data_IF_064585308637
#
_entry.id   IF_064585308637
#
_cell.length_a   1.000
_cell.length_b   1.000
_cell.length_c   1.000
_cell.angle_alpha   90.00
_cell.angle_beta   90.00
_cell.angle_gamma   90.00
#
_symmetry.space_group_name_H-M   'P 1'
#
loop_
_entity.id
_entity.type
_entity.pdbx_description
1 polymer ?
#
# COMPACT_ATOMS: atom_id res chain seq x y z
N UNK A 1 5.62 -9.85 16.04
CA UNK A 1 6.53 -9.61 15.22
C UNK A 1 6.56 -8.04 15.09
N UNK A 2 8.00 -7.97 15.36
CA UNK A 2 8.43 -6.32 16.15
C UNK A 2 8.85 -5.55 15.38
N UNK A 3 8.83 -5.74 14.14
CA UNK A 3 8.97 -4.71 12.84
C UNK A 3 8.66 -2.99 13.35
N UNK A 4 9.54 -1.67 13.07
CA UNK A 4 9.29 -0.59 13.31
C UNK A 4 8.34 -0.34 12.02
N UNK A 5 7.09 0.54 12.60
CA UNK A 5 6.06 1.00 11.60
C UNK A 5 7.13 1.44 10.31
N UNK A 6 7.95 2.15 10.60
CA UNK A 6 8.82 2.81 9.21
C UNK A 6 9.51 1.41 8.56
N UNK A 7 9.55 0.35 8.93
CA UNK A 7 10.64 -0.74 8.35
C UNK A 7 9.37 -1.67 7.86
N UNK A 8 8.33 -1.65 8.15
CA UNK A 8 7.30 -2.40 7.63
C UNK A 8 6.83 -1.65 6.49
N UNK A 9 6.86 -0.12 6.41
CA UNK A 9 6.46 0.55 5.01
C UNK A 9 7.60 0.27 4.05
N UNK A 10 9.18 0.27 4.38
CA UNK A 10 9.49 -0.42 3.85
C UNK A 10 9.79 -1.47 2.92
N UNK A 11 9.22 -2.52 3.89
CA UNK A 11 9.49 -3.58 3.00
C UNK A 11 8.23 -3.63 2.05
N UNK A 12 7.09 -2.94 2.80
CA UNK A 12 5.76 -2.59 1.36
C UNK A 12 6.49 -1.82 -0.01
N UNK A 13 7.38 -1.34 0.21
CA UNK A 13 8.21 -0.41 -1.07
C UNK A 13 8.82 -1.49 -1.52
N UNK A 14 9.66 -2.54 -0.83
CA UNK A 14 9.99 -3.21 -1.68
C UNK A 14 9.39 -4.25 -2.71
N UNK A 15 8.18 -4.95 -1.82
CA UNK A 15 6.99 -5.63 -2.53
C UNK A 15 6.54 -4.94 -3.51
N UNK A 16 6.17 -3.72 -3.42
CA UNK A 16 5.58 -2.83 -4.52
C UNK A 16 7.28 -2.55 -5.83
N UNK A 17 8.22 -2.15 -5.46
CA UNK A 17 8.94 -2.66 -6.48
C UNK A 17 8.98 -3.93 -7.50
N UNK A 18 8.85 -4.91 -6.73
CA UNK A 18 8.87 -6.35 -7.30
C UNK A 18 7.73 -6.66 -7.96
N UNK A 19 6.66 -5.62 -8.22
CA UNK A 19 5.25 -6.19 -8.13
C UNK A 19 4.67 -5.20 -9.66
N UNK A 20 5.66 -4.49 -9.98
CA UNK A 20 5.50 -3.40 -11.66
C UNK A 20 4.91 -2.08 -11.14
N UNK A 21 5.81 -1.40 -10.11
CA UNK A 21 5.76 -0.03 -9.41
C UNK A 21 7.42 0.54 -9.96
N UNK A 22 7.20 1.50 -9.89
CA UNK A 22 8.59 2.61 -9.92
C UNK A 22 8.72 3.62 -9.66
N UNK A 23 9.77 4.52 -8.78
CA UNK A 23 9.40 5.69 -8.01
C UNK A 23 8.81 5.29 -7.14
N UNK A 24 9.11 4.02 -6.47
CA UNK A 24 8.42 4.01 -4.81
C UNK A 24 8.74 4.77 -3.82
N UNK A 25 8.50 5.49 -2.80
CA UNK A 25 8.46 6.33 -2.21
C UNK A 25 8.03 6.53 -0.58
N UNK A 26 8.40 6.15 0.33
CA UNK A 26 7.66 6.15 1.87
C UNK A 26 7.72 7.74 1.98
N UNK A 27 6.80 8.04 2.37
CA UNK A 27 6.57 9.43 3.02
C UNK A 27 6.86 9.81 4.33
N UNK A 28 7.51 10.84 4.39
CA UNK A 28 7.87 11.04 6.10
C UNK A 28 6.35 10.69 6.80
N UNK A 29 6.86 10.38 8.00
CA UNK A 29 5.37 9.95 9.05
C UNK A 29 5.15 11.43 9.45
N UNK A 30 4.18 12.27 8.77
CA UNK A 30 3.28 12.93 9.16
C UNK A 30 2.25 13.23 10.60
N UNK A 31 2.11 12.07 10.63
CA UNK A 31 0.81 11.56 11.96
C UNK A 31 -0.28 12.00 11.33
N UNK A 32 -0.83 12.04 9.96
CA UNK A 32 -1.94 12.73 9.68
C UNK A 32 -2.54 11.40 8.68
N UNK A 33 -2.68 10.02 9.14
CA UNK A 33 -3.63 9.17 8.11
C UNK A 33 -3.57 9.53 6.84
N UNK A 34 -2.87 10.19 6.06
CA UNK A 34 -2.32 10.54 4.95
C UNK A 34 -2.12 9.59 4.08
N UNK A 35 -0.70 9.35 3.37
CA UNK A 35 -0.46 8.56 2.20
C UNK A 35 1.25 7.98 2.74
N UNK A 36 1.13 7.27 2.95
CA UNK A 36 2.32 6.36 3.40
C UNK A 36 3.11 6.37 1.99
N UNK A 37 2.75 5.82 0.89
CA UNK A 37 3.71 5.68 -0.37
C UNK A 37 3.15 5.99 -1.28
N UNK A 38 4.38 6.55 -1.74
CA UNK A 38 3.67 7.11 -3.41
C UNK A 38 4.31 6.25 -4.98
N UNK A 39 3.83 5.83 -5.95
CA UNK A 39 4.58 5.24 -7.01
C UNK A 39 4.03 5.47 -8.01
N UNK A 40 4.28 5.03 -9.29
CA UNK A 40 3.88 5.11 -10.41
C UNK A 40 4.00 3.59 -10.85
N UNK A 41 2.78 3.38 -11.96
CA UNK A 41 3.21 1.85 -12.49
C UNK A 41 4.41 2.14 -13.49
N UNK A 42 5.19 0.71 -13.84
CA UNK A 42 5.71 0.98 -14.72
C UNK A 42 5.86 0.86 -16.33
N UNK A 43 6.62 1.15 -16.73
CA UNK A 43 6.23 1.25 -18.34
C UNK A 43 6.43 -0.07 -18.61
N UNK A 44 6.81 -1.52 -17.93
CA UNK A 44 6.17 -2.78 -18.16
C UNK A 44 4.93 -2.78 -19.02
N UNK A 45 3.94 -1.78 -18.31
CA UNK A 45 2.37 -2.42 -18.43
C UNK A 45 2.26 -0.93 -19.46
N UNK A 46 2.18 -1.55 -20.74
CA UNK A 46 1.99 -0.85 -21.79
C UNK A 46 0.66 -0.06 -21.27
N UNK A 47 -0.20 -0.77 -20.79
CA UNK A 47 -1.36 -0.19 -20.75
C UNK A 47 -1.57 1.27 -19.79
N UNK A 48 -0.54 0.93 -18.36
CA UNK A 48 -0.81 1.56 -17.14
C UNK A 48 0.09 2.40 -16.74
N UNK A 49 1.28 2.30 -17.45
CA UNK A 49 2.34 2.79 -17.00
C UNK A 49 2.66 4.37 -17.12
N UNK A 50 3.11 4.49 -15.63
CA UNK A 50 2.99 6.13 -15.56
C UNK A 50 2.00 6.71 -14.43
N UNK A 51 1.00 5.74 -14.67
CA UNK A 51 -0.38 5.92 -13.28
C UNK A 51 0.52 6.14 -11.71
N UNK A 52 0.06 7.40 -11.62
CA UNK A 52 -0.09 7.66 -10.19
C UNK A 52 -0.55 6.89 -9.06
N UNK A 53 -0.19 6.35 -7.98
CA UNK A 53 -0.39 5.43 -7.23
C UNK A 53 -0.18 5.96 -5.63
N UNK A 54 -0.90 5.70 -5.16
CA UNK A 54 -0.99 6.54 -4.10
C UNK A 54 -1.37 5.12 -2.71
N UNK A 55 -0.60 4.49 -1.77
CA UNK A 55 -0.58 3.83 -0.55
C UNK A 55 -0.98 4.30 0.85
N UNK A 56 -2.08 3.76 1.61
CA UNK A 56 -1.75 3.61 2.84
C UNK A 56 -1.90 2.39 3.67
N UNK A 57 -0.92 2.54 4.68
CA UNK A 57 -0.47 0.94 5.23
C UNK A 57 -1.07 1.19 7.05
N UNK A 58 -2.04 0.03 6.75
CA UNK A 58 -2.20 0.19 8.62
C UNK A 58 -1.95 -0.92 9.04
N UNK A 59 -0.99 -1.14 10.24
CA UNK A 59 -0.35 -2.54 10.38
C UNK A 59 -1.48 -2.44 12.00
N UNK A 60 -2.34 -3.10 11.81
CA UNK A 60 -3.29 -3.27 13.07
C UNK A 60 -3.77 -4.54 13.48
N UNK A 61 -4.04 -4.58 14.43
CA UNK A 61 -5.00 -6.13 14.81
C UNK A 61 -6.01 -6.31 14.84
N UNK A 62 -6.88 -5.13 14.56
CA UNK A 62 -8.46 -5.31 14.42
C UNK A 62 -8.44 -4.59 12.65
N UNK A 63 -10.07 -5.03 12.83
CA UNK A 63 -10.43 -4.51 11.10
C UNK A 63 -10.37 -3.19 11.01
N UNK A 64 -10.42 -2.94 9.41
CA UNK A 64 -9.69 -1.35 9.19
C UNK A 64 -11.64 -1.31 8.70
N UNK A 65 -12.36 -0.49 8.67
CA UNK A 65 -13.40 0.01 8.46
C UNK A 65 -13.69 1.19 7.48
N UNK A 66 -14.85 1.66 7.26
CA UNK A 66 -15.52 2.36 6.26
C UNK A 66 -14.70 4.13 6.59
N UNK A 67 -14.88 4.19 8.01
CA UNK A 67 -14.29 5.72 7.93
C UNK A 67 -12.70 5.62 7.80
N UNK A 68 -11.83 4.54 7.32
CA UNK A 68 -10.59 4.63 7.71
C UNK A 68 -10.22 4.68 5.70
N UNK A 69 -11.14 3.98 4.90
CA UNK A 69 -11.06 3.84 3.61
C UNK A 69 -11.77 5.50 2.98
N UNK A 70 -13.38 5.92 3.86
CA UNK A 70 -13.00 7.33 3.39
C UNK A 70 -12.23 8.43 3.41
N UNK A 71 -11.45 8.32 4.81
CA UNK A 71 -10.14 9.49 4.95
C UNK A 71 -9.14 9.07 4.37
N UNK A 72 -9.17 7.94 3.89
CA UNK A 72 -7.57 7.70 2.84
C UNK A 72 -8.05 8.47 1.17
N UNK A 73 -9.62 8.37 0.71
CA UNK A 73 -9.79 8.61 -0.29
C UNK A 73 -9.51 10.18 0.25
N UNK A 74 -10.18 10.87 0.71
CA UNK A 74 -9.92 12.10 1.07
C UNK A 74 -8.71 12.27 0.64
N UNK A 75 -7.73 12.06 1.20
CA UNK A 75 -6.32 12.10 1.37
C UNK A 75 -5.72 11.81 -0.42
N UNK A 76 -5.89 11.37 -1.05
CA UNK A 76 -5.17 10.86 -2.71
C UNK A 76 -5.84 12.03 -3.08
N UNK A 77 -4.48 11.94 -4.08
CA UNK A 77 -4.41 13.14 -4.96
C UNK A 77 -5.39 13.31 -6.21
N UNK A 78 -5.59 14.16 -6.95
CA UNK A 78 -6.92 13.73 -7.73
C UNK A 78 -6.47 13.11 -8.96
N UNK A 79 -5.01 12.79 -9.04
CA UNK A 79 -5.16 11.81 -10.51
C UNK A 79 -4.25 10.92 -9.85
N UNK A 80 -4.27 10.55 -8.75
CA UNK A 80 -3.89 8.84 -7.99
C UNK A 80 -5.02 8.02 -7.93
N UNK A 81 -4.57 7.13 -8.49
CA UNK A 81 -5.40 5.33 -7.90
C UNK A 81 -5.17 5.48 -6.19
N UNK A 82 -5.98 4.44 -5.65
CA UNK A 82 -5.75 4.11 -4.32
C UNK A 82 -5.21 2.95 -3.72
N UNK A 83 -4.81 2.62 -3.16
CA UNK A 83 -4.66 0.85 -2.58
C UNK A 83 -3.98 0.84 -0.82
N UNK A 84 -5.57 0.86 -0.89
CA UNK A 84 -5.43 0.91 1.20
C UNK A 84 -4.92 -0.75 2.02
N UNK A 85 -3.88 -1.19 2.31
CA UNK A 85 -3.00 -1.97 2.32
C UNK A 85 -3.06 -2.63 4.30
N UNK A 86 -3.61 -3.08 4.65
CA UNK A 86 -3.65 -3.86 6.27
C UNK A 86 -2.65 -4.94 6.21
N UNK A 87 -2.29 -5.64 7.53
CA UNK A 87 -2.33 -6.83 8.03
C UNK A 87 -3.34 -7.45 8.67
N UNK A 88 -4.44 -6.84 8.87
CA UNK A 88 -5.81 -7.70 9.49
C UNK A 88 -6.59 -7.80 8.03
N UNK A 89 -7.66 -7.25 8.50
CA UNK A 89 -9.29 -7.72 7.42
C UNK A 89 -9.49 -6.02 7.26
N UNK A 90 -10.51 -6.58 6.09
CA UNK A 90 -11.58 -5.06 6.14
C UNK A 90 -12.66 -5.58 6.24
N UNK A 91 -13.44 -4.48 7.13
CA UNK A 91 -14.76 -4.73 7.73
C UNK A 91 -16.00 -4.80 6.06
N UNK A 92 -17.17 -5.39 6.19
CA UNK A 92 -18.01 -5.30 4.52
C UNK A 92 -17.97 -3.89 4.48
N UNK A 93 -18.15 -3.36 5.61
CA UNK A 93 -18.65 -1.73 5.18
C UNK A 93 -17.16 -1.09 4.35
N UNK A 94 -16.16 -1.84 4.71
CA UNK A 94 -14.79 -0.81 4.06
C UNK A 94 -15.03 -1.03 2.52
N UNK A 95 -15.34 -2.61 2.21
CA UNK A 95 -15.52 -2.80 0.89
C UNK A 95 -16.25 -2.26 0.33
N UNK A 96 -17.60 -2.23 1.03
CA UNK A 96 -18.43 -1.06 -0.36
C UNK A 96 -18.16 0.12 -0.42
N UNK A 97 -17.66 0.47 0.72
CA UNK A 97 -17.35 2.00 0.64
C UNK A 97 -15.95 1.99 -0.45
N UNK A 98 -15.32 1.21 -0.49
CA UNK A 98 -13.77 1.09 -1.47
C UNK A 98 -14.21 0.87 -2.94
N UNK A 99 -15.71 0.66 -3.16
CA UNK A 99 -15.86 0.32 -4.25
C UNK A 99 -17.47 1.21 -4.79
N UNK A 100 -17.54 2.43 -4.00
CA UNK A 100 -18.90 3.39 -4.05
C UNK A 100 -18.69 3.59 -5.48
N UNK A 101 -19.64 3.58 -6.41
CA UNK A 101 -20.09 3.93 -7.96
C UNK A 101 -19.39 5.35 -7.95
N UNK A 102 -19.79 6.30 -7.24
CA UNK A 102 -19.68 7.51 -7.67
C UNK A 102 -18.50 7.93 -6.91
N UNK A 103 -17.31 7.43 -6.60
CA UNK A 103 -16.41 7.55 -6.26
C UNK A 103 -14.60 6.71 -6.61
N UNK A 104 -13.36 7.53 -7.23
CA UNK A 104 -12.77 6.48 -7.59
C UNK A 104 -12.59 5.17 -6.32
N UNK A 105 -12.77 4.30 -7.13
CA UNK A 105 -12.44 2.89 -6.58
C UNK A 105 -11.00 2.62 -5.92
N UNK A 106 -11.01 1.98 -4.79
CA UNK A 106 -9.67 2.07 -4.09
C UNK A 106 -9.33 0.06 -3.79
N UNK A 107 -8.53 -0.22 -4.09
CA UNK A 107 -7.97 -1.37 -4.38
C UNK A 107 -7.69 -1.72 -3.00
N UNK A 108 -7.90 -3.12 -2.07
CA UNK A 108 -7.67 -3.18 -0.79
C UNK A 108 -7.41 -4.76 -0.77
N UNK A 109 -5.87 -4.78 -0.01
CA UNK A 109 -5.26 -5.70 0.35
C UNK A 109 -5.44 -5.90 1.77
N UNK A 110 -5.57 -7.24 1.87
CA UNK A 110 -5.38 -7.44 3.23
C UNK A 110 -4.24 -8.46 3.96
N UNK A 111 -4.68 -9.00 5.08
CA UNK A 111 -2.98 -9.22 5.54
C UNK A 111 -2.60 -10.93 5.07
N UNK A 112 -3.81 -11.80 4.79
CA UNK A 112 -4.01 -12.94 3.93
C UNK A 112 -3.04 -12.75 2.31
N UNK A 113 -3.65 -11.64 2.03
CA UNK A 113 -3.27 -11.70 0.68
C UNK A 113 -1.89 -10.64 0.48
N UNK A 114 -1.50 -10.12 1.02
CA UNK A 114 -0.51 -9.51 1.28
C UNK A 114 0.63 -10.56 1.73
N UNK A 115 0.51 -11.64 2.76
CA UNK A 115 1.36 -12.87 2.42
C UNK A 115 1.70 -13.37 1.59
N UNK A 116 0.61 -13.41 1.09
CA UNK A 116 0.56 -14.27 -0.38
C UNK A 116 1.47 -13.36 -1.33
N UNK A 117 1.49 -12.33 -1.47
CA UNK A 117 1.96 -11.33 -2.41
C UNK A 117 3.48 -11.90 -1.85
N UNK A 118 3.58 -11.42 -0.72
CA UNK A 118 5.33 -11.95 -0.44
C UNK A 118 6.33 -13.30 -0.77
N UNK A 119 5.13 -14.08 -0.45
CA UNK A 119 5.86 -15.41 -0.97
C UNK A 119 5.97 -15.37 -2.41
N UNK A 120 4.76 -14.61 -3.65
CA UNK A 120 5.29 -14.85 -4.66
C UNK A 120 6.09 -14.12 -5.35
N UNK A 121 6.86 -13.13 -4.86
CA UNK A 121 7.54 -12.18 -5.25
C UNK A 121 8.92 -12.69 -4.34
N UNK A 122 9.04 -13.85 -3.59
CA UNK A 122 10.02 -14.52 -2.79
C UNK A 122 10.85 -13.15 -2.11
N UNK A 123 10.08 -12.73 -1.35
CA UNK A 123 10.46 -11.19 -1.04
C UNK A 123 10.40 -11.85 1.00
N UNK A 124 11.49 -11.93 1.17
CA UNK A 124 11.62 -11.95 2.72
C UNK A 124 11.78 -10.88 3.71
N UNK A 125 11.24 -10.48 4.46
CA UNK A 125 11.93 -9.65 5.51
C UNK A 125 13.02 -9.29 5.93
N UNK A 126 13.80 -10.71 6.02
CA UNK A 126 15.21 -10.30 6.42
C UNK A 126 15.98 -9.94 4.92
N UNK A 127 15.80 -10.39 4.11
CA UNK A 127 16.19 -9.83 2.26
C UNK A 127 15.53 -8.80 2.16
N UNK A 128 14.65 -7.92 2.62
CA UNK A 128 14.00 -6.73 2.20
C UNK A 128 14.58 -5.70 3.17
N UNK A 129 15.00 -5.66 4.14
CA UNK A 129 15.80 -5.17 5.15
C UNK A 129 17.28 -5.14 4.53
N UNK A 130 17.44 -6.11 3.80
CA UNK A 130 19.21 -5.88 3.69
C UNK A 130 19.12 -5.36 2.60
N UNK A 131 18.47 -5.37 1.46
CA UNK A 131 18.03 -4.60 0.24
C UNK A 131 18.40 -2.74 0.48
N UNK A 132 17.33 -2.66 1.61
CA UNK A 132 17.38 -1.20 1.74
C UNK A 132 18.47 -0.78 2.47
N UNK A 133 19.11 -1.58 3.25
CA UNK A 133 20.41 -1.13 4.11
C UNK A 133 22.04 -0.83 3.10
N UNK A 134 21.36 -1.27 2.08
CA UNK A 134 22.74 -1.77 0.50
C UNK A 134 22.76 -0.50 -0.06
N UNK A 135 21.35 0.14 0.21
CA UNK A 135 20.31 1.49 -0.94
C UNK A 135 21.49 2.44 0.09
N UNK A 136 21.44 2.73 1.19
CA UNK A 136 21.81 3.57 2.28
C UNK A 136 23.40 4.41 1.73
#
# INVERSE_FOLDING_TARGET
MTVQPYRFEGLIKTLMEHSGFRDVSVTPASGDGGIDIDAFVDKGNDFLAGTHVQAQVKRWRHAVGSVEINGFRGALSSTAKGIFITTSVFTRAAVTEARRESKPCITLIEGTRLASLFIEKRISAVAAAASHEGEA
#
